data_IF_985537371085
#
_entry.id   IF_985537371085
#
_cell.length_a   1.000
_cell.length_b   1.000
_cell.length_c   1.000
_cell.angle_alpha   90.00
_cell.angle_beta   90.00
_cell.angle_gamma   90.00
#
_symmetry.space_group_name_H-M   'P 1'
#
loop_
_entity.id
_entity.type
_entity.pdbx_description
1 polymer ?
#
# COMPACT_ATOMS: atom_id res chain seq x y z
N UNK A 1 -44.86 90.40 -12.14
CA UNK A 1 -45.65 90.36 -11.12
C UNK A 1 -45.88 89.23 -10.41
N UNK A 2 -45.52 88.84 -9.05
CA UNK A 2 -45.54 87.45 -8.33
C UNK A 2 -44.75 86.90 -8.60
N UNK A 3 -43.67 86.60 -7.98
CA UNK A 3 -43.33 85.35 -7.00
C UNK A 3 -44.22 84.83 -6.19
N UNK A 4 -43.43 83.58 -5.55
CA UNK A 4 -42.43 82.94 -5.41
C UNK A 4 -42.51 81.54 -5.51
N UNK A 5 -41.52 80.93 -5.45
CA UNK A 5 -40.57 80.19 -4.29
C UNK A 5 -41.62 79.45 -3.66
N UNK A 6 -41.62 77.68 -3.47
CA UNK A 6 -41.31 76.88 -2.50
C UNK A 6 -40.51 75.61 -3.01
N UNK A 7 -39.25 75.96 -2.74
CA UNK A 7 -38.23 74.53 -2.22
C UNK A 7 -39.24 73.46 -1.33
N UNK A 8 -39.10 72.51 -2.46
CA UNK A 8 -39.21 71.26 -1.13
C UNK A 8 -38.06 70.44 -1.36
N UNK A 9 -37.56 70.71 0.10
CA UNK A 9 -36.39 69.71 -0.18
C UNK A 9 -36.94 68.44 0.32
N UNK A 10 -36.46 67.37 -0.68
CA UNK A 10 -36.92 65.82 -0.44
C UNK A 10 -35.54 65.40 -0.23
N UNK A 11 -35.40 65.07 1.23
CA UNK A 11 -34.33 64.86 2.00
C UNK A 11 -34.14 63.04 1.57
N UNK A 12 -33.53 62.46 0.92
CA UNK A 12 -33.10 61.30 0.74
C UNK A 12 -32.13 60.42 1.58
N UNK A 13 -33.05 59.85 2.45
CA UNK A 13 -32.52 59.22 3.36
C UNK A 13 -32.13 57.98 2.50
N UNK A 14 -30.86 58.07 2.37
CA UNK A 14 -29.81 56.49 1.75
C UNK A 14 -29.62 55.42 2.92
N UNK A 15 -30.65 54.54 2.57
CA UNK A 15 -30.19 53.40 3.86
C UNK A 15 -29.27 52.67 3.71
N UNK A 16 -27.71 53.17 3.62
CA UNK A 16 -26.82 51.99 3.38
C UNK A 16 -26.87 51.00 4.08
N UNK A 17 -27.10 49.44 3.84
CA UNK A 17 -27.05 48.84 3.75
C UNK A 17 -26.19 48.10 3.77
N UNK A 18 -24.85 47.63 4.29
CA UNK A 18 -23.80 47.50 5.09
C UNK A 18 -23.53 45.64 5.04
N UNK A 19 -23.87 45.54 3.83
CA UNK A 19 -23.52 43.65 3.63
C UNK A 19 -21.95 43.30 4.10
N UNK A 20 -21.81 43.11 5.18
CA UNK A 20 -20.46 42.45 6.00
C UNK A 20 -20.55 40.90 5.44
N UNK A 21 -20.10 40.55 4.29
CA UNK A 21 -19.32 39.52 3.68
C UNK A 21 -18.28 39.17 4.35
N UNK A 22 -19.23 38.40 5.78
CA UNK A 22 -18.13 37.28 6.72
C UNK A 22 -17.76 36.18 5.65
N UNK A 23 -16.55 36.27 5.26
CA UNK A 23 -15.59 35.33 4.30
C UNK A 23 -15.40 34.30 5.73
N UNK A 24 -16.28 33.09 5.39
CA UNK A 24 -15.90 31.83 6.35
C UNK A 24 -14.76 31.03 5.41
N UNK A 25 -13.48 31.78 5.70
CA UNK A 25 -12.22 30.62 5.25
C UNK A 25 -12.30 29.70 5.88
N UNK A 26 -13.14 28.69 4.95
CA UNK A 26 -12.38 27.01 4.98
C UNK A 26 -11.04 26.84 4.92
N UNK A 27 -10.14 27.16 6.03
CA UNK A 27 -8.92 27.01 6.03
C UNK A 27 -8.80 24.82 6.05
N UNK A 28 -9.07 24.48 4.84
CA UNK A 28 -8.68 23.30 4.41
C UNK A 28 -7.16 23.18 4.52
N UNK A 29 -7.18 22.37 6.24
CA UNK A 29 -5.95 22.32 6.33
C UNK A 29 -5.25 20.89 6.20
N UNK A 30 -4.40 21.20 5.14
CA UNK A 30 -3.39 19.88 4.77
C UNK A 30 -3.23 19.31 5.94
N UNK A 31 -3.75 17.98 6.26
CA UNK A 31 -3.76 17.22 7.04
C UNK A 31 -2.45 16.46 6.90
N UNK A 32 -1.88 15.78 7.50
CA UNK A 32 -0.90 15.09 6.90
C UNK A 32 -1.26 13.53 7.43
N UNK A 33 -1.71 12.87 5.94
CA UNK A 33 -2.45 12.00 5.85
C UNK A 33 -1.38 10.60 6.88
N UNK A 34 -1.74 9.88 7.28
CA UNK A 34 -0.87 8.77 7.27
C UNK A 34 -1.64 7.32 6.67
N UNK A 35 -0.15 7.13 5.72
CA UNK A 35 -0.38 6.17 4.67
C UNK A 35 0.57 4.86 4.57
N UNK A 36 0.45 4.03 4.70
CA UNK A 36 0.78 2.48 5.06
C UNK A 36 2.05 2.25 3.28
N UNK A 37 2.84 1.85 3.59
CA UNK A 37 4.04 1.86 2.39
C UNK A 37 4.26 0.63 2.92
N UNK A 38 4.65 -0.79 1.72
CA UNK A 38 5.31 -1.85 1.98
C UNK A 38 6.82 -1.40 1.39
N UNK A 39 7.70 -1.84 2.24
CA UNK A 39 9.36 -1.35 1.77
C UNK A 39 9.75 -2.45 1.76
N UNK A 40 10.76 -2.21 0.83
CA UNK A 40 11.55 -3.56 0.86
C UNK A 40 13.24 -2.40 1.25
N UNK A 41 13.70 -3.27 1.78
CA UNK A 41 15.36 -2.76 2.16
C UNK A 41 16.18 -3.69 1.92
N UNK A 42 17.79 -3.22 2.16
CA UNK A 42 18.44 -4.42 1.79
C UNK A 42 19.16 -4.50 2.85
N UNK A 43 20.02 -5.47 3.44
CA UNK A 43 20.56 -5.86 4.64
C UNK A 43 21.51 -4.36 5.65
N UNK A 44 21.96 -3.35 4.44
CA UNK A 44 21.74 -2.20 5.11
C UNK A 44 21.34 -1.56 5.71
N UNK A 45 19.88 -1.46 5.41
CA UNK A 45 18.78 -0.70 5.77
C UNK A 45 18.78 0.51 4.85
N UNK A 46 19.20 0.15 3.63
CA UNK A 46 18.86 1.00 2.57
C UNK A 46 17.43 0.91 1.91
N UNK A 47 16.67 1.73 1.78
CA UNK A 47 14.94 1.05 0.82
C UNK A 47 15.46 1.60 -0.40
N UNK A 48 15.60 0.04 -0.85
CA UNK A 48 15.36 -0.12 -2.53
C UNK A 48 14.18 -0.24 -3.39
N UNK A 49 12.78 -0.15 -2.02
CA UNK A 49 11.54 -0.30 -3.29
C UNK A 49 10.19 0.74 -2.12
N UNK A 50 9.30 1.33 -2.16
CA UNK A 50 8.56 1.55 -1.51
C UNK A 50 7.40 1.75 -1.92
N UNK A 51 6.14 0.87 -1.91
CA UNK A 51 4.98 1.07 -2.81
C UNK A 51 3.77 1.35 -1.61
N UNK A 52 3.03 2.27 -1.89
CA UNK A 52 1.70 2.40 -0.79
C UNK A 52 1.00 0.95 -1.18
N UNK A 53 0.43 0.63 0.14
CA UNK A 53 -0.54 -0.40 0.35
C UNK A 53 -1.78 0.03 1.12
N UNK A 54 -2.89 -0.69 1.25
CA UNK A 54 -3.70 -0.71 2.33
C UNK A 54 -4.08 -2.21 3.27
N UNK A 55 -4.76 -1.56 3.84
CA UNK A 55 -5.26 -3.19 5.02
C UNK A 55 -6.44 -4.77 4.08
N UNK A 56 -5.60 -5.64 3.57
CA UNK A 56 -5.96 -6.33 3.00
C UNK A 56 -5.06 -6.29 1.51
N UNK A 57 -4.28 -5.47 1.17
CA UNK A 57 -3.57 -5.68 -0.10
C UNK A 57 -2.62 -6.87 -0.09
N UNK A 58 -3.10 -7.32 -0.93
CA UNK A 58 -2.38 -9.00 -1.30
C UNK A 58 -0.89 -8.50 -2.10
N UNK A 59 0.05 -9.61 -1.24
CA UNK A 59 1.39 -9.35 -1.41
C UNK A 59 2.15 -10.81 -2.07
N UNK A 60 2.62 -10.86 -2.94
CA UNK A 60 3.36 -12.57 -3.13
C UNK A 60 4.61 -11.77 -3.51
N UNK A 61 5.14 -13.24 -3.15
CA UNK A 61 6.69 -13.51 -3.58
C UNK A 61 6.91 -14.39 -4.20
N UNK A 62 6.66 -14.60 -5.30
CA UNK A 62 6.96 -15.52 -6.47
C UNK A 62 7.96 -15.87 -6.84
N UNK A 63 8.51 -17.57 -6.69
CA UNK A 63 10.36 -17.90 -7.41
C UNK A 63 9.85 -19.35 -7.98
N UNK A 64 11.07 -19.66 -8.18
CA UNK A 64 10.92 -21.16 -8.70
C UNK A 64 12.13 -21.80 -7.78
N UNK A 65 11.24 -23.12 -7.07
CA UNK A 65 11.89 -23.94 -6.42
C UNK A 65 13.36 -24.36 -7.33
N UNK A 66 14.39 -24.21 -6.56
CA UNK A 66 15.67 -24.42 -7.04
C UNK A 66 15.96 -25.89 -7.65
N UNK A 67 15.63 -26.88 -6.53
CA UNK A 67 15.58 -28.09 -6.77
C UNK A 67 14.75 -29.04 -8.07
N UNK A 68 13.47 -28.61 -7.53
CA UNK A 68 12.17 -28.83 -8.16
C UNK A 68 12.01 -28.59 -9.65
N UNK A 69 12.51 -27.25 -10.28
CA UNK A 69 12.36 -26.43 -10.68
C UNK A 69 10.86 -25.94 -10.92
N UNK A 70 9.88 -25.92 -10.16
CA UNK A 70 8.43 -25.60 -10.02
C UNK A 70 8.20 -24.52 -9.80
N UNK A 71 7.28 -23.83 -9.79
CA UNK A 71 7.24 -22.25 -9.43
C UNK A 71 6.49 -22.92 -8.14
N UNK A 72 6.70 -21.73 -6.85
CA UNK A 72 6.29 -21.21 -5.84
C UNK A 72 5.71 -19.71 -5.78
N UNK A 73 4.54 -19.78 -4.83
CA UNK A 73 3.82 -18.41 -4.61
C UNK A 73 3.90 -18.58 -3.07
N UNK A 74 4.60 -17.53 -2.30
CA UNK A 74 3.94 -17.16 -0.99
C UNK A 74 3.07 -15.90 -1.01
N UNK A 75 1.51 -15.93 -0.64
CA UNK A 75 0.67 -15.22 -0.77
C UNK A 75 0.50 -14.63 0.80
N UNK A 76 0.77 -13.25 1.04
CA UNK A 76 0.29 -12.58 2.52
C UNK A 76 -0.72 -11.42 1.88
N UNK A 77 -1.32 -11.51 2.96
CA UNK A 77 -2.29 -9.79 2.94
C UNK A 77 -1.42 -9.15 3.99
N UNK A 78 -1.28 -7.67 3.81
CA UNK A 78 -1.37 -6.68 5.18
C UNK A 78 -2.10 -6.44 6.01
N UNK A 79 -1.68 -6.88 6.93
CA UNK A 79 -3.03 -6.95 8.09
C UNK A 79 -1.99 -6.68 9.59
N UNK A 80 -2.94 -5.37 10.25
CA UNK A 80 -2.43 -4.40 11.43
C UNK A 80 -1.04 -4.40 11.39
N UNK A 81 -0.73 -3.60 9.80
CA UNK A 81 0.90 -3.01 10.18
C UNK A 81 2.07 -4.21 9.31
N UNK A 82 1.72 -5.42 9.35
CA UNK A 82 2.17 -6.63 9.14
C UNK A 82 1.71 -7.37 7.68
N UNK A 83 2.35 -8.29 7.67
CA UNK A 83 2.04 -9.39 6.86
C UNK A 83 2.00 -10.35 7.44
N UNK A 84 0.60 -11.09 6.62
CA UNK A 84 -0.11 -12.45 7.08
C UNK A 84 -0.14 -13.06 6.04
N UNK A 85 0.52 -14.80 6.11
CA UNK A 85 0.26 -15.60 5.18
C UNK A 85 -0.80 -16.09 4.94
N UNK A 86 -1.48 -16.32 3.92
CA UNK A 86 -2.62 -16.67 3.64
C UNK A 86 -2.71 -17.89 2.76
N UNK A 87 -1.96 -18.06 2.17
CA UNK A 87 -1.67 -19.54 1.28
C UNK A 87 -0.12 -19.42 0.95
N UNK A 88 -0.08 -20.62 0.69
CA UNK A 88 1.42 -20.67 -0.22
C UNK A 88 0.55 -22.04 -1.29
N UNK A 89 0.83 -21.32 -2.88
CA UNK A 89 0.94 -22.36 -3.65
C UNK A 89 1.99 -22.69 -4.01
N UNK A 90 2.37 -24.59 -4.68
CA UNK A 90 3.46 -25.04 -5.06
C UNK A 90 3.09 -26.35 -5.95
N UNK A 91 3.84 -26.93 -6.71
CA UNK A 91 3.36 -28.25 -7.91
C UNK A 91 4.10 -29.40 -7.52
N UNK A 92 5.13 -29.43 -6.54
CA UNK A 92 5.69 -30.19 -6.01
C UNK A 92 6.06 -30.02 -4.69
N UNK A 93 6.78 -31.24 -4.00
CA UNK A 93 7.20 -31.54 -2.57
C UNK A 93 8.36 -31.70 -2.59
N UNK A 94 9.11 -30.65 -2.03
CA UNK A 94 10.70 -30.49 -2.25
C UNK A 94 11.01 -29.73 -0.82
N UNK A 95 12.29 -29.50 -0.83
CA UNK A 95 13.03 -29.28 0.59
C UNK A 95 12.23 -28.00 1.00
N UNK A 96 11.96 -27.37 2.04
CA UNK A 96 11.40 -26.77 2.49
C UNK A 96 9.85 -26.33 2.10
N UNK A 97 9.33 -27.47 1.51
CA UNK A 97 8.20 -26.47 1.02
C UNK A 97 7.29 -27.81 2.49
N UNK A 98 5.67 -27.47 2.76
CA UNK A 98 4.96 -28.48 3.51
C UNK A 98 4.77 -29.40 3.06
N UNK A 99 5.21 -30.49 3.93
CA UNK A 99 5.18 -32.12 3.38
C UNK A 99 4.00 -33.18 4.68
N UNK A 100 4.10 -32.44 5.87
CA UNK A 100 3.32 -32.80 6.77
C UNK A 100 2.38 -32.32 7.08
N UNK A 101 1.68 -31.22 6.61
CA UNK A 101 0.45 -30.59 6.80
C UNK A 101 -0.36 -30.74 5.91
N UNK A 102 -1.66 -30.41 6.15
CA UNK A 102 -2.95 -30.54 4.96
C UNK A 102 -3.07 -29.83 3.71
N UNK A 103 -2.77 -30.59 2.64
CA UNK A 103 -2.71 -29.46 1.62
C UNK A 103 -3.83 -30.02 0.79
N UNK A 104 -4.66 -28.59 0.19
CA UNK A 104 -5.86 -29.13 -1.08
C UNK A 104 -5.04 -29.04 -2.17
N UNK A 105 -5.92 -29.82 -3.17
CA UNK A 105 -5.29 -29.46 -4.61
C UNK A 105 -5.88 -28.78 -5.56
N UNK A 106 -5.60 -28.05 -5.93
CA UNK A 106 -6.62 -26.70 -7.01
C UNK A 106 -7.20 -27.54 -7.82
N UNK A 107 -7.91 -27.11 -8.90
CA UNK A 107 -8.13 -27.51 -10.11
C UNK A 107 -7.13 -27.55 -11.36
N UNK A 108 -5.90 -27.06 -11.02
CA UNK A 108 -4.87 -26.83 -12.06
C UNK A 108 -3.69 -28.04 -11.93
N UNK A 109 -3.94 -28.40 -10.95
CA UNK A 109 -3.22 -29.47 -10.23
C UNK A 109 -2.40 -29.24 -9.14
N UNK A 110 -1.92 -28.09 -8.66
CA UNK A 110 -0.95 -27.47 -8.05
C UNK A 110 -1.73 -27.16 -6.41
N UNK A 111 -0.70 -27.85 -5.74
CA UNK A 111 -1.21 -27.71 -3.93
C UNK A 111 -1.30 -26.40 -3.54
N UNK A 112 -2.39 -26.42 -2.96
CA UNK A 112 -2.36 -24.92 -1.51
C UNK A 112 -2.31 -25.44 -0.63
N UNK A 113 -1.98 -24.71 0.36
CA UNK A 113 -1.41 -24.57 1.85
C UNK A 113 -1.94 -23.58 2.34
N UNK A 114 -2.85 -23.34 3.35
CA UNK A 114 -3.40 -22.11 4.06
C UNK A 114 -2.87 -22.22 5.74
N UNK A 115 -1.33 -21.99 6.03
CA UNK A 115 -1.35 -21.80 7.35
C UNK A 115 -2.29 -20.85 8.50
N UNK A 116 -2.46 -21.58 9.43
CA UNK A 116 -3.14 -20.65 10.62
C UNK A 116 -2.66 -19.53 11.60
N UNK A 117 -2.70 -18.28 11.69
CA UNK A 117 -1.94 -17.37 12.10
C UNK A 117 -0.50 -17.18 11.43
N UNK A 118 0.11 -17.33 10.44
CA UNK A 118 1.13 -16.96 10.23
C UNK A 118 1.54 -15.28 9.93
N UNK A 119 1.93 -14.48 10.98
CA UNK A 119 2.24 -13.30 10.93
C UNK A 119 3.38 -12.66 10.86
N UNK A 120 4.22 -11.90 10.46
CA UNK A 120 5.09 -11.23 10.92
C UNK A 120 5.12 -9.32 10.56
N UNK A 121 6.23 -8.84 11.25
CA UNK A 121 6.55 -7.74 11.08
C UNK A 121 7.56 -7.16 9.74
N UNK A 122 8.73 -8.41 10.10
CA UNK A 122 9.70 -8.66 9.19
C UNK A 122 9.52 -9.83 8.06
N UNK A 123 9.40 -9.55 6.92
CA UNK A 123 9.82 -10.96 6.04
C UNK A 123 11.43 -10.95 5.04
N UNK A 124 11.76 -11.68 5.71
CA UNK A 124 13.33 -12.25 5.19
C UNK A 124 13.39 -13.08 3.97
N UNK A 125 13.42 -12.39 2.63
CA UNK A 125 13.45 -13.43 1.63
C UNK A 125 15.52 -13.57 1.05
N UNK A 126 15.70 -14.42 1.30
CA UNK A 126 17.33 -14.56 0.53
C UNK A 126 17.03 -14.86 -1.21
N UNK A 127 17.36 -13.45 -1.98
CA UNK A 127 17.25 -13.91 -3.35
C UNK A 127 17.74 -14.44 -3.63
N UNK A 128 17.71 -14.89 -5.35
CA UNK A 128 18.82 -15.66 -6.22
C UNK A 128 18.30 -15.58 -7.21
N UNK A 129 19.39 -15.74 -8.15
CA UNK A 129 18.87 -15.63 -9.82
C UNK A 129 19.22 -16.69 -10.26
N UNK A 130 19.34 -17.86 -9.76
CA UNK A 130 18.69 -18.97 -9.92
C UNK A 130 16.90 -19.35 -9.63
N UNK A 131 16.33 -18.63 -8.61
CA UNK A 131 15.84 -18.92 -8.37
C UNK A 131 14.11 -17.83 -8.80
N UNK A 132 14.94 -16.66 -9.08
CA UNK A 132 14.34 -15.31 -9.59
C UNK A 132 12.83 -14.73 -8.71
N UNK A 133 13.68 -14.50 -7.90
CA UNK A 133 12.64 -13.87 -6.90
C UNK A 133 11.51 -12.46 -7.52
N UNK A 134 10.36 -12.67 -7.77
CA UNK A 134 9.34 -11.70 -7.68
C UNK A 134 8.84 -11.49 -6.72
N UNK A 135 8.23 -9.64 -6.46
CA UNK A 135 7.33 -9.39 -5.47
C UNK A 135 6.59 -9.20 -6.30
N UNK A 136 5.30 -9.36 -5.86
CA UNK A 136 3.75 -8.84 -7.03
C UNK A 136 2.85 -8.28 -5.31
N UNK A 137 2.64 -6.79 -6.24
CA UNK A 137 1.83 -6.11 -5.03
C UNK A 137 0.87 -5.47 -5.61
N UNK A 138 -0.13 -6.30 -5.71
CA UNK A 138 -1.94 -5.98 -6.64
C UNK A 138 -2.02 -5.78 -7.78
N UNK A 139 -0.78 -6.79 -8.21
CA UNK A 139 -0.49 -7.12 -9.60
C UNK A 139 0.94 -6.78 -10.60
N UNK A 140 0.99 -5.75 -9.71
CA UNK A 140 2.53 -4.95 -9.86
C UNK A 140 3.59 -5.89 -9.54
N UNK A 141 4.49 -6.02 -10.38
CA UNK A 141 5.87 -6.81 -10.58
C UNK A 141 7.13 -6.20 -10.18
N UNK A 142 7.66 -6.77 -9.57
CA UNK A 142 9.46 -6.32 -9.15
C UNK A 142 10.29 -7.28 -8.64
N UNK A 143 11.17 -7.01 -9.62
CA UNK A 143 12.43 -8.44 -9.78
C UNK A 143 13.03 -7.80 -8.57
N UNK A 144 13.28 -9.04 -7.77
CA UNK A 144 14.16 -8.50 -5.97
C UNK A 144 15.56 -9.17 -6.66
N UNK A 145 15.61 -10.20 -7.74
CA UNK A 145 17.20 -10.45 -7.62
C UNK A 145 17.26 -8.86 -8.01
N UNK A 146 17.03 -8.27 -8.94
CA UNK A 146 17.60 -6.82 -9.79
C UNK A 146 17.88 -6.03 -8.74
N UNK A 147 16.68 -5.73 -8.01
CA UNK A 147 16.59 -4.85 -6.79
C UNK A 147 17.85 -4.78 -6.08
N UNK A 148 18.29 -5.80 -5.62
CA UNK A 148 18.86 -6.11 -4.29
C UNK A 148 20.60 -6.76 -4.91
N UNK A 149 20.49 -6.88 -6.19
CA UNK A 149 21.84 -7.69 -6.92
C UNK A 149 22.03 -8.87 -6.23
N UNK A 150 20.93 -9.85 -6.16
CA UNK A 150 21.09 -10.92 -6.03
C UNK A 150 21.15 -10.99 -4.43
N UNK A 151 21.92 -9.86 -3.57
CA UNK A 151 21.68 -10.25 -1.78
C UNK A 151 20.05 -10.44 -1.69
N UNK A 152 20.25 -10.93 0.26
CA UNK A 152 18.82 -10.96 0.90
C UNK A 152 17.94 -9.58 1.30
N UNK A 153 16.58 -9.48 1.18
CA UNK A 153 16.16 -8.25 1.28
C UNK A 153 14.85 -8.62 2.21
N UNK A 154 14.49 -7.01 2.94
CA UNK A 154 13.75 -7.47 4.26
C UNK A 154 12.30 -6.32 3.68
N UNK A 155 11.22 -7.04 4.01
CA UNK A 155 9.84 -6.38 3.11
C UNK A 155 9.23 -6.61 4.55
N UNK A 156 8.69 -5.26 4.92
CA UNK A 156 8.50 -4.33 6.22
C UNK A 156 7.01 -3.20 5.64
N UNK A 157 5.61 -3.54 6.41
CA UNK A 157 5.04 -2.36 6.50
C UNK A 157 5.44 -1.78 7.36
N UNK A 158 5.82 -0.15 6.89
CA UNK A 158 5.38 0.92 7.22
C UNK A 158 4.11 1.98 7.48
N UNK A 159 4.34 2.75 8.40
CA UNK A 159 3.36 4.07 8.06
C UNK A 159 4.51 4.90 7.75
N UNK A 160 4.29 5.93 6.91
CA UNK A 160 4.54 7.32 6.14
C UNK A 160 3.69 8.09 6.39
N UNK A 161 4.24 9.37 6.22
CA UNK A 161 3.09 10.48 6.63
C UNK A 161 3.67 11.50 5.18
N UNK A 162 2.57 11.54 4.90
CA UNK A 162 2.17 12.54 3.29
C UNK A 162 1.93 13.69 3.71
N UNK A 163 2.65 14.46 2.92
CA UNK A 163 2.32 16.24 3.40
C UNK A 163 1.84 16.56 2.26
#
# INVERSE_FOLDING_TARGET
MFDPDRSRTLALVAVGLVVTAAAVGITVGAGAVEEQALVVEDDGGETLLSVPVEENTTVTVAYTHSVEKTPVRDVYAVRDGGLAMTRMEFRSFGAGLPSTVDVERDADGSFVYYPHNQRTEELVVATSPVAGHELVVDGERYDLVELADGESVRLRVTTQLRI
#
